data_IF_160616882226
#
_entry.id   IF_160616882226
#
_cell.length_a   1.000
_cell.length_b   1.000
_cell.length_c   1.000
_cell.angle_alpha   90.00
_cell.angle_beta   90.00
_cell.angle_gamma   90.00
#
_symmetry.space_group_name_H-M   'P 1'
#
loop_
_entity.id
_entity.type
_entity.pdbx_description
1 polymer ?
#
# COMPACT_ATOMS: atom_id res chain seq x y z
N UNK A 1 -8.14 -35.46 8.38
CA UNK A 1 -8.35 -34.17 6.82
C UNK A 1 -7.92 -32.89 7.01
N UNK A 2 -6.53 -32.60 6.50
CA UNK A 2 -5.98 -31.32 6.96
C UNK A 2 -7.08 -30.36 6.54
N UNK A 3 -6.90 -29.62 7.42
CA UNK A 3 -7.56 -28.37 7.36
C UNK A 3 -7.26 -27.11 6.63
N UNK A 4 -6.32 -27.89 5.84
CA UNK A 4 -5.90 -26.65 4.97
C UNK A 4 -5.95 -26.05 3.82
N UNK A 5 -6.92 -27.35 3.52
CA UNK A 5 -7.37 -27.86 2.04
C UNK A 5 -8.88 -27.59 1.82
N UNK A 6 -8.95 -26.75 2.38
CA UNK A 6 -10.58 -25.86 2.47
C UNK A 6 -10.59 -25.06 0.80
N UNK A 7 -11.69 -25.28 -0.42
CA UNK A 7 -11.29 -24.83 -1.33
C UNK A 7 -11.69 -23.30 -1.22
N UNK A 8 -12.23 -22.48 0.20
CA UNK A 8 -12.34 -20.92 0.05
C UNK A 8 -11.04 -20.51 0.58
N UNK A 9 -9.98 -20.79 0.97
CA UNK A 9 -8.46 -20.53 1.47
C UNK A 9 -7.63 -19.93 0.49
N UNK A 10 -7.85 -20.91 -0.81
CA UNK A 10 -6.92 -20.60 -1.82
C UNK A 10 -7.11 -18.74 -2.22
N UNK A 11 -8.38 -18.70 -2.70
CA UNK A 11 -8.57 -17.09 -3.32
C UNK A 11 -8.77 -16.24 -2.86
N UNK A 12 -8.69 -16.41 -0.91
CA UNK A 12 -8.31 -15.59 -0.19
C UNK A 12 -6.97 -15.21 0.05
N UNK A 13 -6.29 -16.33 0.26
CA UNK A 13 -4.54 -15.80 0.23
C UNK A 13 -3.96 -15.30 -1.05
N UNK A 14 -4.67 -15.50 -2.39
CA UNK A 14 -4.14 -15.07 -3.44
C UNK A 14 -4.46 -13.59 -3.71
N UNK A 15 -5.74 -13.25 -2.89
CA UNK A 15 -6.63 -11.75 -2.95
C UNK A 15 -5.98 -10.89 -1.95
N UNK A 16 -5.05 -11.42 -0.67
CA UNK A 16 -3.96 -10.85 -0.03
C UNK A 16 -2.79 -10.41 -0.85
N UNK A 17 -2.36 -11.61 -1.36
CA UNK A 17 -1.18 -11.03 -2.32
C UNK A 17 -1.12 -10.09 -3.14
N UNK A 18 -2.04 -10.11 -3.92
CA UNK A 18 -2.55 -9.39 -5.21
C UNK A 18 -2.83 -8.09 -4.21
N UNK A 19 -2.84 -7.69 -3.35
CA UNK A 19 -3.60 -6.21 -2.76
C UNK A 19 -1.66 -6.01 -2.13
N UNK A 20 -1.56 -6.73 -1.33
CA UNK A 20 0.23 -6.64 -1.15
C UNK A 20 1.10 -6.13 -2.79
N UNK A 21 0.95 -6.80 -3.03
CA UNK A 21 1.96 -6.60 -4.56
C UNK A 21 1.33 -4.88 -5.17
N UNK A 22 0.27 -5.07 -5.43
CA UNK A 22 0.11 -3.70 -6.12
C UNK A 22 0.21 -2.64 -5.06
N UNK A 23 0.04 -2.51 -3.95
CA UNK A 23 0.28 -1.41 -2.56
C UNK A 23 1.44 -1.62 -2.93
N UNK A 24 2.72 -2.18 -2.68
CA UNK A 24 4.05 -2.73 -2.45
C UNK A 24 4.60 -1.85 -3.72
N UNK A 25 3.77 -1.67 -4.88
CA UNK A 25 4.59 -1.64 -6.63
C UNK A 25 3.97 -0.10 -6.13
N UNK A 26 3.11 0.53 -5.86
CA UNK A 26 3.14 1.89 -5.80
C UNK A 26 3.74 2.62 -4.85
N UNK A 27 3.84 2.07 -3.59
CA UNK A 27 4.78 2.56 -2.54
C UNK A 27 6.07 2.56 -2.83
N UNK A 28 6.76 1.48 -3.68
CA UNK A 28 7.99 1.99 -4.26
C UNK A 28 8.27 2.65 -5.23
N UNK A 29 7.20 3.05 -6.40
CA UNK A 29 7.28 4.29 -7.43
C UNK A 29 7.12 5.07 -6.45
N UNK A 30 5.81 5.80 -5.14
CA UNK A 30 5.96 7.12 -4.29
C UNK A 30 7.93 7.25 -3.41
N UNK A 31 8.20 6.30 -3.82
CA UNK A 31 9.21 6.46 -2.80
C UNK A 31 10.46 6.95 -3.52
N UNK A 32 10.60 6.32 -4.59
CA UNK A 32 11.60 6.56 -5.51
C UNK A 32 11.05 8.67 -5.93
N UNK A 33 10.14 8.57 -5.58
CA UNK A 33 9.80 10.20 -6.23
C UNK A 33 10.00 10.96 -4.92
N UNK A 34 9.70 10.85 -3.79
CA UNK A 34 10.17 11.31 -2.92
C UNK A 34 11.55 11.72 -2.44
N UNK A 35 12.06 10.69 -2.61
CA UNK A 35 13.95 10.48 -2.55
C UNK A 35 14.20 11.54 -4.03
N UNK A 36 13.60 11.03 -4.89
CA UNK A 36 14.21 12.24 -6.20
C UNK A 36 14.37 13.29 -5.98
N UNK A 37 12.99 13.82 -5.49
CA UNK A 37 12.59 14.97 -5.05
C UNK A 37 13.37 15.80 -3.97
N UNK A 38 13.80 14.72 -2.65
CA UNK A 38 14.66 15.08 -1.46
C UNK A 38 15.93 15.41 -1.84
N UNK A 39 16.41 14.53 -3.28
CA UNK A 39 17.53 15.16 -3.49
C UNK A 39 17.94 16.03 -4.40
N UNK A 40 16.80 16.93 -5.20
CA UNK A 40 17.07 17.39 -6.17
C UNK A 40 17.22 16.85 -7.51
N UNK A 41 17.18 15.40 -7.56
CA UNK A 41 17.56 15.23 -8.83
C UNK A 41 17.19 15.79 -10.01
N UNK A 42 17.90 15.39 -11.25
CA UNK A 42 17.72 16.33 -12.04
C UNK A 42 16.69 15.85 -13.06
N UNK A 43 15.61 16.51 -13.23
CA UNK A 43 14.00 16.46 -14.30
C UNK A 43 14.07 16.05 -15.83
N UNK A 44 15.53 16.36 -16.50
CA UNK A 44 15.59 16.58 -17.84
C UNK A 44 16.08 15.00 -17.64
N UNK A 45 16.43 14.27 -16.41
CA UNK A 45 16.89 12.82 -16.79
C UNK A 45 15.67 12.13 -16.92
N UNK A 46 15.76 10.92 -17.69
CA UNK A 46 14.21 10.00 -18.18
C UNK A 46 13.96 9.52 -17.28
N UNK A 47 14.64 8.69 -16.05
CA UNK A 47 14.39 7.84 -15.23
C UNK A 47 13.70 9.02 -14.34
N UNK A 48 14.04 10.15 -13.80
CA UNK A 48 13.20 11.02 -13.09
C UNK A 48 11.96 11.40 -13.45
N UNK A 49 11.79 11.70 -15.13
CA UNK A 49 10.67 12.28 -15.66
C UNK A 49 9.59 10.88 -15.78
N UNK A 50 10.16 9.87 -15.53
CA UNK A 50 9.10 8.39 -15.82
C UNK A 50 8.73 8.32 -14.44
N UNK A 51 9.81 8.44 -13.43
CA UNK A 51 9.00 8.37 -12.15
C UNK A 51 7.99 9.39 -11.67
N UNK A 52 8.23 10.67 -11.87
CA UNK A 52 7.01 11.68 -11.35
C UNK A 52 6.07 11.86 -12.46
N UNK A 53 6.13 11.10 -13.55
CA UNK A 53 4.53 11.14 -14.34
C UNK A 53 3.88 9.96 -14.05
N UNK A 54 4.27 8.85 -14.01
CA UNK A 54 3.89 7.19 -13.30
C UNK A 54 3.31 7.37 -11.82
N UNK A 55 4.26 8.40 -11.31
CA UNK A 55 3.70 8.77 -9.63
C UNK A 55 2.33 9.62 -9.53
N UNK A 56 2.06 10.53 -10.56
CA UNK A 56 1.59 11.40 -10.42
C UNK A 56 -0.12 11.81 -10.27
N UNK A 57 -0.54 10.09 -11.07
CA UNK A 57 -1.84 9.92 -10.39
C UNK A 57 -2.17 9.82 -9.04
N UNK A 58 -0.85 9.09 -8.42
CA UNK A 58 -1.09 8.69 -7.00
C UNK A 58 -1.03 9.85 -5.81
N UNK A 59 -0.74 10.51 -6.37
CA UNK A 59 -0.42 11.73 -5.35
C UNK A 59 -1.59 12.93 -5.65
N UNK A 60 -2.01 12.94 -6.95
CA UNK A 60 -2.77 14.50 -7.29
C UNK A 60 -3.81 14.22 -6.19
N UNK A 61 -4.61 13.70 -5.31
CA UNK A 61 -5.79 13.76 -4.57
C UNK A 61 -5.42 14.75 -3.43
N UNK A 62 -3.90 14.53 -3.32
CA UNK A 62 -3.31 14.89 -1.63
C UNK A 62 -2.54 16.10 -1.68
N UNK A 63 -2.98 16.76 -2.85
CA UNK A 63 -1.56 18.20 -3.54
C UNK A 63 -1.88 19.14 -2.80
N UNK A 64 -3.64 19.13 -2.30
CA UNK A 64 -3.79 20.06 -1.27
C UNK A 64 -3.90 20.13 -0.08
N UNK A 65 -3.08 19.04 0.77
CA UNK A 65 -3.44 18.52 2.09
C UNK A 65 -2.49 19.43 2.46
N UNK A 66 -1.32 19.73 1.95
CA UNK A 66 0.12 20.36 2.82
C UNK A 66 0.52 21.08 1.98
N UNK A 67 1.36 22.48 2.68
CA UNK A 67 2.09 22.89 1.51
C UNK A 67 3.75 22.70 0.69
N UNK A 68 4.16 23.06 0.11
CA UNK A 68 5.42 22.71 -0.35
C UNK A 68 6.29 22.81 0.52
N UNK A 69 7.35 22.37 0.90
CA UNK A 69 8.69 22.29 2.06
C UNK A 69 9.99 22.42 0.58
N UNK A 70 10.66 23.66 0.20
CA UNK A 70 11.45 23.81 -0.79
C UNK A 70 13.03 24.60 0.19
N UNK A 71 14.08 23.91 -0.26
CA UNK A 71 15.09 24.51 0.05
C UNK A 71 16.40 24.41 -1.40
N UNK A 72 16.99 24.92 -1.72
CA UNK A 72 18.25 24.81 -2.73
C UNK A 72 17.76 23.92 -3.86
N UNK A 73 16.72 23.95 -4.61
CA UNK A 73 16.45 22.40 -5.59
C UNK A 73 16.03 21.26 -4.84
N UNK A 74 16.22 20.77 -3.84
CA UNK A 74 15.44 19.98 -2.52
C UNK A 74 13.81 20.35 -2.60
N UNK A 75 13.37 19.13 -2.47
CA UNK A 75 11.99 19.03 -2.52
C UNK A 75 11.49 18.27 -0.98
N UNK A 76 11.31 18.35 0.08
CA UNK A 76 10.49 17.78 0.72
C UNK A 76 8.83 17.54 0.70
N UNK A 77 8.70 16.44 -0.07
CA UNK A 77 6.83 16.60 -0.33
C UNK A 77 6.50 15.93 0.66
N UNK A 78 5.60 16.59 1.66
CA UNK A 78 4.64 15.65 2.75
C UNK A 78 3.19 14.92 2.12
N UNK A 79 3.12 16.05 0.70
CA UNK A 79 2.14 14.99 -0.16
C UNK A 79 2.10 13.53 -0.49
N UNK A 80 3.41 13.75 -0.97
CA UNK A 80 3.98 11.75 -1.51
C UNK A 80 3.93 10.65 0.06
N UNK A 81 4.39 11.36 0.92
CA UNK A 81 4.94 10.70 2.15
C UNK A 81 2.82 10.56 3.04
N UNK A 82 1.94 10.94 2.78
CA UNK A 82 0.59 11.40 3.35
C UNK A 82 -0.08 10.04 2.33
N UNK A 83 0.15 9.76 0.61
CA UNK A 83 0.12 9.23 -0.09
C UNK A 83 0.50 7.63 0.32
N UNK A 84 1.62 7.53 0.46
CA UNK A 84 2.04 5.90 0.93
C UNK A 84 1.72 5.67 2.47
N UNK A 85 1.11 6.31 3.05
CA UNK A 85 0.42 6.01 4.21
C UNK A 85 -0.79 5.35 4.04
N UNK A 86 -1.12 6.44 3.21
CA UNK A 86 -2.69 6.33 3.54
C UNK A 86 -2.75 4.81 2.29
N UNK A 87 -2.30 4.82 1.42
CA UNK A 87 -2.26 3.39 0.76
C UNK A 87 -2.08 2.29 1.43
N UNK A 88 -1.03 2.49 2.38
CA UNK A 88 -0.75 1.29 3.52
C UNK A 88 -1.88 0.79 4.08
N UNK A 89 -2.40 2.12 4.86
CA UNK A 89 -3.66 1.68 6.00
C UNK A 89 -4.78 1.45 4.76
N UNK A 90 -5.43 1.68 3.41
CA UNK A 90 -6.23 0.81 2.66
C UNK A 90 -6.14 -0.54 2.52
N UNK A 91 -4.63 -0.62 2.05
CA UNK A 91 -4.20 -1.97 1.59
C UNK A 91 -4.60 -3.19 2.75
N UNK A 92 -4.19 -2.37 3.78
CA UNK A 92 -4.75 -2.86 5.43
C UNK A 92 -5.76 -3.27 5.57
N UNK A 93 -6.49 -2.65 5.53
CA UNK A 93 -8.01 -2.57 5.82
C UNK A 93 -8.97 -3.30 4.78
N UNK A 94 -8.42 -3.75 3.36
CA UNK A 94 -8.63 -4.06 2.61
C UNK A 94 -8.73 -5.92 2.91
N UNK A 95 -7.20 -6.20 2.96
CA UNK A 95 -6.89 -7.34 3.52
C UNK A 95 -7.65 -7.21 4.63
N UNK A 96 -7.65 -7.23 6.02
CA UNK A 96 -8.44 -7.38 7.03
C UNK A 96 -9.83 -7.78 6.83
N UNK A 97 -10.49 -6.82 5.69
CA UNK A 97 -11.89 -7.35 5.00
C UNK A 97 -12.39 -8.59 4.51
N UNK A 98 -10.89 -9.03 3.93
CA UNK A 98 -10.70 -10.08 3.02
C UNK A 98 -10.69 -10.94 4.24
N UNK A 99 -9.84 -11.04 4.96
CA UNK A 99 -9.74 -12.34 5.68
C UNK A 99 -11.02 -12.61 6.97
N UNK A 100 -11.99 -11.11 6.80
CA UNK A 100 -12.97 -11.65 7.92
C UNK A 100 -14.15 -12.36 7.26
N UNK A 101 -14.00 -12.16 5.77
CA UNK A 101 -15.21 -13.56 5.73
C UNK A 101 -15.07 -14.91 5.62
N UNK A 102 -13.66 -15.22 5.62
CA UNK A 102 -13.07 -16.88 6.37
C UNK A 102 -14.69 -17.26 7.52
N UNK A 103 -15.48 -18.28 6.54
CA UNK A 103 -15.88 -19.02 7.93
C UNK A 103 -14.94 -19.58 8.60
N UNK A 104 -15.45 -19.53 10.13
CA UNK A 104 -14.91 -20.03 11.22
C UNK A 104 -15.97 -21.21 10.93
N UNK A 105 -14.68 -22.47 10.96
CA UNK A 105 -15.95 -23.99 11.55
C UNK A 105 -16.28 -24.57 12.40
N UNK A 106 -17.58 -24.57 12.58
CA UNK A 106 -18.30 -24.94 14.03
C UNK A 106 -17.25 -25.65 15.63
N UNK A 107 -16.41 -26.59 14.69
CA UNK A 107 -15.67 -27.22 15.96
C UNK A 107 -14.82 -26.23 16.69
N UNK A 108 -13.74 -25.34 15.42
CA UNK A 108 -12.96 -24.19 16.41
C UNK A 108 -13.35 -23.23 16.91
N UNK A 109 -14.88 -22.77 17.29
CA UNK A 109 -15.35 -22.10 16.85
C UNK A 109 -15.58 -22.36 18.77
N UNK A 110 -16.02 -23.71 18.78
CA UNK A 110 -16.54 -24.28 20.09
C UNK A 110 -15.25 -24.73 21.36
N UNK A 111 -13.90 -25.00 20.65
CA UNK A 111 -13.03 -24.82 21.09
C UNK A 111 -12.16 -23.40 21.50
N UNK A 112 -12.35 -22.28 21.32
CA UNK A 112 -11.63 -20.78 21.72
C UNK A 112 -12.96 -20.62 22.65
N UNK A 113 -14.02 -21.13 22.54
CA UNK A 113 -14.85 -20.83 23.97
C UNK A 113 -14.86 -21.50 25.44
N UNK A 114 -14.20 -22.56 25.41
CA UNK A 114 -13.84 -23.32 26.17
C UNK A 114 -12.88 -22.71 26.62
N UNK A 115 -11.54 -22.25 25.92
CA UNK A 115 -10.39 -21.55 26.60
C UNK A 115 -10.42 -19.90 27.31
N UNK A 116 -11.25 -19.44 26.78
CA UNK A 116 -11.82 -18.26 27.56
C UNK A 116 -12.71 -18.73 29.06
#
# INVERSE_FOLDING_TARGET
MDSTNSPSTKPLYRGTQIVWYLVGLIDILLMFRFLLKLFGANIRAGFTNFIYTASSPFVSPFNSVFGVSRVEGSVFEWTTILAMLVYLLVAWGIVKLLLIGKTVSTPEAADKLKEE
#
